data_IF_827007260712
#
_entry.id   IF_827007260712
#
_cell.length_a   1.000
_cell.length_b   1.000
_cell.length_c   1.000
_cell.angle_alpha   90.00
_cell.angle_beta   90.00
_cell.angle_gamma   90.00
#
_symmetry.space_group_name_H-M   'P 1'
#
loop_
_entity.id
_entity.type
_entity.pdbx_description
1 polymer ?
#
# COMPACT_ATOMS: atom_id res chain seq x y z
N UNK A 1 15.05 -15.12 -15.04
CA UNK A 1 16.09 -15.81 -15.00
C UNK A 1 16.32 -16.81 -16.48
N UNK A 2 15.06 -17.86 -16.49
CA UNK A 2 15.10 -18.15 -17.96
C UNK A 2 15.44 -17.47 -19.11
N UNK A 3 15.17 -16.10 -19.12
CA UNK A 3 15.74 -14.97 -20.50
C UNK A 3 17.03 -15.12 -20.02
N UNK A 4 17.51 -14.54 -18.90
CA UNK A 4 19.39 -14.72 -19.09
C UNK A 4 20.44 -16.11 -19.06
N UNK A 5 19.48 -16.97 -19.05
CA UNK A 5 20.29 -18.03 -18.98
C UNK A 5 20.04 -18.65 -20.61
N UNK A 6 18.62 -18.43 -21.43
CA UNK A 6 19.21 -18.70 -22.77
C UNK A 6 20.12 -17.83 -23.58
N UNK A 7 20.29 -16.61 -23.28
CA UNK A 7 21.21 -16.00 -24.05
C UNK A 7 22.51 -16.57 -24.16
N UNK A 8 22.66 -16.97 -22.61
CA UNK A 8 24.33 -17.65 -22.33
C UNK A 8 24.02 -19.04 -23.21
N UNK A 9 23.14 -19.59 -23.12
CA UNK A 9 22.89 -20.82 -24.39
C UNK A 9 23.16 -20.64 -25.69
N UNK A 10 22.54 -19.15 -26.18
CA UNK A 10 22.40 -18.88 -27.78
C UNK A 10 23.88 -18.23 -28.19
N UNK A 11 25.04 -18.01 -27.19
CA UNK A 11 25.93 -17.23 -27.02
C UNK A 11 25.93 -15.60 -27.11
N UNK A 12 24.49 -15.31 -26.79
CA UNK A 12 24.19 -13.75 -26.53
C UNK A 12 25.08 -13.23 -25.44
N UNK A 13 25.69 -11.82 -25.61
CA UNK A 13 26.00 -11.17 -24.54
C UNK A 13 25.17 -9.99 -24.29
N UNK A 14 23.95 -10.36 -23.72
CA UNK A 14 23.56 -8.65 -23.43
C UNK A 14 24.26 -7.65 -22.85
N UNK A 15 23.74 -6.49 -23.19
CA UNK A 15 24.58 -4.94 -22.74
C UNK A 15 24.33 -4.86 -21.43
N UNK A 16 25.06 -4.29 -20.39
CA UNK A 16 24.31 -3.80 -19.26
C UNK A 16 23.32 -3.08 -18.44
N UNK A 17 22.38 -2.58 -19.43
CA UNK A 17 21.02 -1.75 -19.17
C UNK A 17 20.33 -2.75 -19.50
N UNK A 18 20.25 -3.89 -20.63
CA UNK A 18 19.22 -4.46 -21.02
C UNK A 18 19.65 -5.93 -19.40
N UNK A 19 20.39 -5.90 -18.52
CA UNK A 19 20.83 -7.01 -17.55
C UNK A 19 20.36 -6.13 -16.44
N UNK A 20 20.63 -4.97 -16.32
CA UNK A 20 20.32 -3.90 -15.40
C UNK A 20 18.45 -4.16 -15.24
N UNK A 21 17.92 -3.68 -16.45
CA UNK A 21 16.26 -4.27 -16.41
C UNK A 21 15.48 -5.20 -15.97
N UNK A 22 16.49 -6.22 -16.38
CA UNK A 22 16.03 -7.74 -16.40
C UNK A 22 16.35 -8.02 -14.79
N UNK A 23 17.20 -7.87 -14.18
CA UNK A 23 17.62 -7.65 -13.01
C UNK A 23 16.69 -6.90 -12.03
N UNK A 24 16.14 -5.54 -12.48
CA UNK A 24 14.53 -4.75 -11.79
C UNK A 24 13.51 -5.89 -11.66
N UNK A 25 13.01 -6.42 -12.97
CA UNK A 25 12.01 -7.25 -13.08
C UNK A 25 12.30 -8.42 -12.31
N UNK A 26 13.39 -9.22 -11.81
CA UNK A 26 13.33 -10.20 -11.08
C UNK A 26 12.79 -9.90 -9.30
N UNK A 27 13.40 -8.83 -9.39
CA UNK A 27 13.91 -8.10 -7.97
C UNK A 27 11.88 -7.37 -7.69
N UNK A 28 11.41 -7.10 -8.36
CA UNK A 28 9.56 -7.17 -8.77
C UNK A 28 9.19 -8.33 -8.51
N UNK A 29 9.07 -8.67 -9.63
CA UNK A 29 8.43 -10.52 -9.30
C UNK A 29 8.26 -10.87 -7.91
N UNK A 30 9.59 -11.45 -7.45
CA UNK A 30 9.75 -11.78 -5.77
C UNK A 30 9.66 -11.31 -5.07
N UNK A 31 8.68 -9.67 -4.86
CA UNK A 31 8.32 -9.23 -3.58
C UNK A 31 9.64 -8.64 -3.03
N UNK A 32 10.69 -8.03 -3.55
CA UNK A 32 11.93 -7.89 -3.10
C UNK A 32 12.52 -8.90 -2.53
N UNK A 33 12.58 -9.92 -3.16
CA UNK A 33 12.98 -11.21 -2.79
C UNK A 33 12.88 -11.87 -1.61
N UNK A 34 11.34 -11.63 -1.14
CA UNK A 34 10.51 -12.10 -0.08
C UNK A 34 9.80 -13.54 -0.67
N UNK A 35 10.00 -13.48 -1.80
CA UNK A 35 9.12 -14.80 -2.44
C UNK A 35 10.77 -15.74 -3.18
N UNK A 36 11.47 -15.59 -2.94
CA UNK A 36 12.73 -15.78 -4.15
C UNK A 36 13.34 -17.20 -3.32
N UNK A 37 13.75 -18.26 -4.52
CA UNK A 37 14.42 -19.05 -4.02
C UNK A 37 16.13 -18.98 -3.54
N UNK A 38 16.78 -20.03 -3.39
CA UNK A 38 18.37 -19.72 -3.25
C UNK A 38 18.91 -19.72 -4.51
N UNK A 39 19.00 -20.61 -5.69
CA UNK A 39 18.79 -20.27 -6.99
C UNK A 39 18.91 -19.24 -7.47
N UNK A 40 17.62 -18.72 -7.12
CA UNK A 40 17.27 -16.94 -7.89
C UNK A 40 18.74 -16.05 -7.51
N UNK A 41 18.68 -15.99 -5.67
CA UNK A 41 20.07 -14.86 -5.30
C UNK A 41 20.90 -15.28 -5.87
N UNK A 42 21.24 -16.95 -5.75
CA UNK A 42 22.73 -17.07 -6.52
C UNK A 42 23.16 -16.23 -7.67
N UNK A 43 21.92 -16.75 -8.63
CA UNK A 43 21.97 -16.08 -10.15
C UNK A 43 21.94 -14.49 -10.09
N UNK A 44 21.18 -14.11 -9.56
CA UNK A 44 21.20 -12.60 -9.52
C UNK A 44 22.08 -12.19 -9.05
N UNK A 45 23.26 -12.63 -7.59
CA UNK A 45 24.40 -12.05 -7.69
C UNK A 45 25.32 -12.39 -8.45
N UNK A 46 25.79 -13.25 -8.98
CA UNK A 46 26.42 -13.29 -10.65
C UNK A 46 26.29 -12.53 -11.53
N UNK A 47 25.22 -12.00 -11.60
CA UNK A 47 24.97 -11.27 -12.82
C UNK A 47 25.26 -10.00 -12.20
N UNK A 48 25.00 -9.39 -11.33
CA UNK A 48 25.49 -8.04 -10.58
C UNK A 48 26.60 -7.90 -10.69
N UNK A 49 27.31 -9.14 -10.30
CA UNK A 49 29.14 -8.81 -10.35
C UNK A 49 29.62 -8.72 -12.11
N UNK A 50 29.14 -10.08 -13.08
CA UNK A 50 29.05 -10.01 -14.05
C UNK A 50 29.52 -8.54 -14.84
N UNK A 51 28.18 -8.07 -14.63
CA UNK A 51 27.90 -6.51 -14.75
C UNK A 51 28.02 -5.03 -14.15
N UNK A 52 28.97 -5.57 -13.49
CA UNK A 52 29.34 -4.84 -12.37
C UNK A 52 28.05 -3.83 -12.18
N UNK A 53 26.80 -4.01 -11.45
CA UNK A 53 25.41 -3.21 -10.90
C UNK A 53 25.15 -3.63 -10.04
N UNK A 54 25.02 -2.24 -9.52
CA UNK A 54 24.67 -2.35 -7.78
C UNK A 54 23.47 -2.32 -7.81
N UNK A 55 22.88 -2.98 -6.48
CA UNK A 55 21.53 -3.35 -5.85
C UNK A 55 20.74 -1.81 -6.15
N UNK A 56 21.53 -0.83 -6.21
CA UNK A 56 20.59 1.07 -6.01
C UNK A 56 20.74 0.96 -6.91
N UNK A 57 20.95 0.69 -8.34
CA UNK A 57 20.57 0.84 -9.71
C UNK A 57 19.87 0.39 -9.66
N UNK A 58 19.65 -1.12 -9.66
CA UNK A 58 18.37 -1.81 -10.10
C UNK A 58 16.80 -1.55 -9.09
N UNK A 59 17.42 -0.88 -7.80
CA UNK A 59 16.17 -1.00 -6.86
C UNK A 59 15.45 0.82 -7.30
N UNK A 60 16.38 1.76 -8.06
CA UNK A 60 16.19 3.43 -8.66
C UNK A 60 15.32 2.97 -10.01
N UNK A 61 15.17 1.60 -10.39
CA UNK A 61 14.37 1.68 -11.95
C UNK A 61 13.38 0.77 -11.29
N UNK A 62 12.89 -0.01 -10.23
CA UNK A 62 11.42 -0.01 -10.04
C UNK A 62 10.88 0.35 -8.69
N UNK A 63 11.58 1.16 -8.14
CA UNK A 63 10.75 2.47 -7.14
C UNK A 63 10.46 3.42 -8.36
N UNK A 64 9.34 3.34 -8.43
CA UNK A 64 9.06 4.74 -8.56
C UNK A 64 8.95 6.13 -7.08
N UNK A 65 9.59 6.69 -7.75
CA UNK A 65 10.22 7.70 -6.76
C UNK A 65 9.11 8.68 -6.51
N UNK A 66 8.43 7.79 -5.30
CA UNK A 66 7.34 8.58 -4.37
C UNK A 66 8.19 9.93 -3.35
N UNK A 67 9.48 9.84 -3.35
CA UNK A 67 10.61 10.33 -2.63
C UNK A 67 10.59 11.92 -3.60
N UNK A 68 10.16 11.82 -5.19
CA UNK A 68 10.23 13.77 -5.87
C UNK A 68 9.06 13.69 -5.81
N UNK A 69 8.41 13.44 -5.16
CA UNK A 69 7.35 14.34 -4.92
C UNK A 69 6.93 15.04 -3.84
N UNK A 70 7.32 16.30 -3.45
CA UNK A 70 7.21 16.87 -2.62
C UNK A 70 5.61 17.15 -2.20
N UNK A 71 4.76 16.97 -2.84
CA UNK A 71 3.19 16.71 -2.24
C UNK A 71 2.72 15.96 -1.41
N UNK A 72 3.31 14.64 -2.22
CA UNK A 72 3.08 13.31 -1.71
C UNK A 72 3.62 13.44 -0.04
N UNK A 73 4.65 13.54 -0.20
CA UNK A 73 5.96 13.74 0.84
C UNK A 73 5.39 14.86 2.19
N UNK A 74 4.92 15.73 1.73
CA UNK A 74 3.99 16.39 2.65
C UNK A 74 2.50 16.02 2.84
N UNK A 75 1.88 15.48 1.94
CA UNK A 75 0.76 14.99 2.71
C UNK A 75 1.16 13.72 3.64
N UNK A 76 1.81 12.66 3.42
CA UNK A 76 2.11 11.72 4.09
C UNK A 76 2.55 12.42 5.78
N UNK A 77 3.60 13.01 5.50
CA UNK A 77 3.73 13.99 7.03
C UNK A 77 2.66 14.36 8.18
N UNK A 78 2.04 15.59 6.90
CA UNK A 78 0.94 15.85 7.72
C UNK A 78 -0.38 15.48 7.88
N UNK A 79 -0.51 13.89 7.32
CA UNK A 79 -1.48 13.21 7.69
C UNK A 79 -0.71 12.37 8.59
N UNK A 80 0.36 12.08 8.98
CA UNK A 80 0.47 10.89 10.04
C UNK A 80 0.95 12.17 11.57
N UNK A 81 0.76 13.22 11.22
CA UNK A 81 1.04 14.62 12.36
C UNK A 81 -0.81 14.70 12.80
N UNK A 82 -1.39 14.99 11.89
CA UNK A 82 -2.99 14.73 12.28
C UNK A 82 -3.58 13.90 12.63
N UNK A 83 -3.49 12.77 12.48
CA UNK A 83 -4.21 11.38 12.65
C UNK A 83 -4.48 11.61 14.08
N UNK A 84 -5.84 10.62 14.08
CA UNK A 84 -6.86 10.63 15.49
C UNK A 84 -6.60 8.95 15.73
N UNK A 85 -5.42 8.52 16.65
CA UNK A 85 -5.18 7.13 16.81
C UNK A 85 -6.10 6.74 17.95
N UNK A 86 -6.55 5.71 17.44
CA UNK A 86 -7.91 4.96 18.65
C UNK A 86 -7.53 3.53 18.52
N UNK A 87 -7.40 3.22 19.99
CA UNK A 87 -6.94 1.75 20.44
C UNK A 87 -8.74 1.36 20.49
N UNK A 88 -8.92 0.34 19.90
CA UNK A 88 -10.10 -0.70 19.86
C UNK A 88 -9.81 -1.91 20.45
N UNK A 89 -9.35 -2.21 22.14
CA UNK A 89 -8.94 -3.61 22.29
C UNK A 89 -7.53 -3.88 21.86
N UNK A 90 -7.09 -4.46 20.99
CA UNK A 90 -5.62 -5.04 20.82
C UNK A 90 -5.45 -4.36 19.80
N UNK A 91 -6.38 -3.65 18.66
CA UNK A 91 -6.30 -3.20 17.43
C UNK A 91 -6.03 -1.38 17.71
N UNK A 92 -4.61 -0.74 16.81
CA UNK A 92 -4.79 0.32 16.72
C UNK A 92 -5.44 1.31 15.27
N UNK A 93 -6.41 2.01 15.07
CA UNK A 93 -7.37 2.39 14.32
C UNK A 93 -6.64 3.68 13.89
N UNK A 94 -6.22 4.32 13.00
CA UNK A 94 -5.55 5.69 12.67
C UNK A 94 -6.64 6.46 11.64
N UNK A 95 -7.13 7.70 12.12
CA UNK A 95 -7.75 7.84 11.36
C UNK A 95 -7.90 9.69 11.01
N UNK A 96 -7.79 10.12 9.42
CA UNK A 96 -6.81 11.40 8.86
C UNK A 96 -7.87 11.91 8.65
N UNK A 97 -7.35 13.19 7.72
CA UNK A 97 -7.80 13.91 7.03
C UNK A 97 -6.84 14.35 5.68
N UNK A 98 -6.96 14.65 4.46
CA UNK A 98 -5.74 14.78 3.25
C UNK A 98 -6.51 15.33 2.58
N UNK A 99 -5.43 16.16 1.87
CA UNK A 99 -5.93 17.31 0.45
C UNK A 99 -5.88 16.24 -0.98
N UNK A 100 -5.27 15.76 -0.94
CA UNK A 100 -4.88 14.37 -1.60
C UNK A 100 -3.65 13.26 -1.17
N UNK A 101 -3.92 12.51 -2.50
CA UNK A 101 -2.76 11.11 -1.92
C UNK A 101 -3.39 10.39 -0.85
N UNK A 102 -4.54 10.05 -0.74
CA UNK A 102 -5.56 9.82 0.82
C UNK A 102 -4.98 7.87 0.28
N UNK A 103 -4.40 7.14 -0.48
CA UNK A 103 -4.29 5.54 -1.00
C UNK A 103 -2.81 5.61 -0.02
N UNK A 104 -2.17 6.53 -0.71
CA UNK A 104 -0.43 6.78 0.03
C UNK A 104 -0.37 6.82 0.98
N UNK A 105 -1.47 7.80 1.76
CA UNK A 105 -0.91 8.13 3.09
C UNK A 105 -1.55 7.14 4.40
N UNK A 106 -2.95 6.27 3.74
CA UNK A 106 -3.28 5.36 4.42
C UNK A 106 -2.26 4.32 4.34
N UNK A 107 -1.67 3.75 3.13
CA UNK A 107 -0.30 2.80 3.13
C UNK A 107 0.45 3.26 4.32
N UNK A 108 0.99 4.29 4.48
CA UNK A 108 1.89 4.99 5.13
C UNK A 108 1.67 4.52 6.45
N UNK A 109 0.40 5.16 6.93
CA UNK A 109 -0.08 5.01 8.35
C UNK A 109 0.01 3.85 9.05
N UNK A 110 -0.21 2.46 8.00
CA UNK A 110 -0.28 1.53 8.31
C UNK A 110 0.96 0.98 8.89
N UNK A 111 2.12 1.55 7.40
CA UNK A 111 3.59 0.97 8.09
C UNK A 111 4.57 2.00 9.06
N UNK A 112 3.53 3.06 9.71
CA UNK A 112 3.86 3.74 11.01
C UNK A 112 3.66 2.68 12.21
N UNK A 113 2.85 1.76 12.04
CA UNK A 113 2.41 0.86 12.88
C UNK A 113 0.95 1.05 13.62
N UNK A 114 -0.17 1.70 12.48
CA UNK A 114 -1.75 1.13 12.38
C UNK A 114 -1.63 0.17 11.62
N UNK A 115 -2.80 -0.85 12.45
CA UNK A 115 -3.37 -1.84 12.62
C UNK A 115 -4.92 -1.97 11.34
N UNK A 116 -5.27 -0.81 11.32
CA UNK A 116 -6.05 -0.43 9.99
C UNK A 116 -6.18 1.08 10.00
N UNK A 117 -5.75 1.92 9.06
CA UNK A 117 -6.18 3.20 8.81
C UNK A 117 -7.58 3.67 8.14
N UNK A 118 -8.01 4.93 7.88
CA UNK A 118 -8.22 5.33 7.12
C UNK A 118 -8.49 6.78 6.59
N UNK A 119 -8.25 6.96 5.53
CA UNK A 119 -7.77 8.86 4.94
C UNK A 119 -8.89 9.15 4.65
N UNK A 120 -9.33 10.02 4.70
CA UNK A 120 -10.66 11.16 4.13
C UNK A 120 -9.74 12.15 3.10
N UNK A 121 -10.43 12.20 1.89
CA UNK A 121 -10.30 12.80 1.15
C UNK A 121 -11.39 14.02 0.88
N UNK A 122 -10.94 14.96 0.73
CA UNK A 122 -12.08 16.52 0.39
C UNK A 122 -12.09 16.81 -0.59
N UNK A 123 -12.70 16.20 -2.13
CA UNK A 123 -12.56 17.16 -3.01
C UNK A 123 -13.89 17.87 -3.79
N UNK A 124 -13.49 18.91 -4.45
CA UNK A 124 -14.88 19.70 -4.95
C UNK A 124 -16.23 19.44 -4.75
N UNK A 125 -16.31 18.25 -5.49
CA UNK A 125 -17.82 17.78 -5.45
C UNK A 125 -17.81 16.09 -4.20
N UNK A 126 -17.30 15.80 -4.27
CA UNK A 126 -16.99 14.17 -3.49
C UNK A 126 -16.20 14.24 -2.43
N UNK A 127 -16.62 13.28 -1.04
CA UNK A 127 -15.25 12.71 -0.15
C UNK A 127 -15.02 11.30 -0.33
N UNK A 128 -13.61 11.10 -0.20
CA UNK A 128 -13.01 10.12 -0.92
C UNK A 128 -12.74 9.42 0.49
N UNK A 129 -12.83 7.99 0.83
CA UNK A 129 -12.02 7.46 1.64
C UNK A 129 -11.33 6.18 1.15
N UNK A 130 -9.60 6.01 1.68
CA UNK A 130 -9.16 5.30 1.73
C UNK A 130 -9.27 4.52 2.80
N UNK A 131 -8.70 3.13 2.63
CA UNK A 131 -8.72 2.61 3.84
C UNK A 131 -7.27 1.69 3.77
N UNK A 132 -6.75 1.03 4.54
CA UNK A 132 -5.50 0.12 4.51
C UNK A 132 -5.59 -0.30 5.51
N UNK A 133 -5.98 -1.98 5.68
CA UNK A 133 -5.53 -2.91 6.69
C UNK A 133 -3.86 -3.69 6.57
N UNK A 134 -3.53 -3.60 7.90
CA UNK A 134 -2.09 -4.87 7.67
C UNK A 134 -2.60 -6.14 7.36
N UNK A 135 -1.31 -6.43 6.74
CA UNK A 135 -1.61 -7.79 5.34
C UNK A 135 -1.61 -8.83 6.70
N UNK A 136 -1.10 -9.48 7.86
CA UNK A 136 -1.57 -9.97 9.00
C UNK A 136 -2.79 -10.23 9.53
N UNK A 137 -3.16 -8.89 9.46
CA UNK A 137 -4.98 -9.03 9.91
C UNK A 137 -5.62 -9.17 8.76
N UNK A 138 -5.54 -8.64 7.31
CA UNK A 138 -6.44 -8.61 6.44
C UNK A 138 -6.58 -10.21 6.43
N UNK A 139 -4.97 -10.99 6.08
CA UNK A 139 -4.89 -12.81 5.82
C UNK A 139 -6.06 -13.71 6.68
N UNK A 140 -5.78 -12.87 7.83
CA UNK A 140 -6.22 -14.48 9.05
C UNK A 140 -7.79 -13.76 9.27
N UNK A 141 -8.93 -12.77 8.10
CA UNK A 141 -9.73 -12.09 8.46
C UNK A 141 -10.26 -11.52 9.63
N UNK A 142 -9.47 -10.91 10.73
CA UNK A 142 -9.72 -10.22 11.76
C UNK A 142 -9.95 -8.97 11.93
N UNK A 143 -9.56 -8.37 10.47
CA UNK A 143 -10.43 -6.84 9.77
C UNK A 143 -10.40 -6.98 8.44
N UNK A 144 -11.57 -6.42 7.81
CA UNK A 144 -11.72 -6.52 6.45
C UNK A 144 -11.74 -5.01 6.13
N UNK A 145 -10.93 -4.58 5.33
CA UNK A 145 -11.44 -3.12 5.41
C UNK A 145 -11.99 -3.15 3.73
N UNK A 146 -12.56 -3.96 3.26
CA UNK A 146 -13.46 -4.05 2.11
C UNK A 146 -14.95 -4.25 2.56
N UNK A 147 -15.19 -4.87 3.69
CA UNK A 147 -16.77 -5.03 4.36
C UNK A 147 -16.77 -3.57 4.93
N UNK A 148 -15.92 -3.31 5.56
CA UNK A 148 -16.53 -2.07 6.24
C UNK A 148 -16.75 -0.50 5.41
N UNK A 149 -16.09 -0.75 4.53
CA UNK A 149 -15.64 -0.06 3.53
C UNK A 149 -17.56 -0.06 2.86
N UNK A 150 -18.18 -1.51 2.79
CA UNK A 150 -19.30 -1.93 2.36
C UNK A 150 -20.12 -1.47 3.35
N UNK A 151 -20.45 -1.52 4.41
CA UNK A 151 -21.23 -1.59 5.15
C UNK A 151 -21.28 0.43 4.90
N UNK A 152 -20.43 1.54 5.27
CA UNK A 152 -20.58 2.42 5.19
C UNK A 152 -20.80 2.84 3.67
N UNK A 153 -20.53 2.45 2.34
CA UNK A 153 -21.59 2.69 1.25
C UNK A 153 -22.94 2.48 1.38
N UNK A 154 -23.40 1.41 2.29
CA UNK A 154 -24.36 1.29 1.98
C UNK A 154 -25.33 2.31 2.94
N UNK A 155 -25.06 2.65 3.83
CA UNK A 155 -25.27 3.39 4.89
C UNK A 155 -24.97 5.05 4.35
N UNK A 156 -24.32 5.68 3.93
CA UNK A 156 -23.85 6.69 3.14
C UNK A 156 -24.55 7.40 2.29
N UNK A 157 -24.75 6.31 1.39
CA UNK A 157 -24.88 5.89 -0.40
C UNK A 157 -23.42 6.15 -1.10
N UNK A 158 -23.49 6.33 -2.11
CA UNK A 158 -22.44 6.30 -2.94
C UNK A 158 -21.54 5.02 -3.70
N UNK A 159 -20.64 5.11 -3.75
CA UNK A 159 -19.93 4.21 -4.16
C UNK A 159 -18.50 3.32 -3.95
N UNK A 160 -18.73 2.23 -2.92
CA UNK A 160 -17.84 1.73 -2.66
C UNK A 160 -17.20 0.32 -2.81
N UNK A 161 -15.72 -0.04 -2.63
CA UNK A 161 -15.20 -1.20 -3.06
C UNK A 161 -13.48 -1.89 -3.00
N UNK A 162 -13.43 -2.98 -2.56
CA UNK A 162 -11.99 -2.81 -1.97
C UNK A 162 -11.94 -4.75 -1.76
N UNK A 163 -10.65 -4.81 -1.58
CA UNK A 163 -10.03 -6.27 -0.84
C UNK A 163 -9.86 -6.38 0.79
N UNK A 164 -9.54 -7.21 1.63
CA UNK A 164 -9.88 -7.17 2.96
C UNK A 164 -8.35 -6.33 3.16
N UNK A 165 -7.60 -5.82 2.46
CA UNK A 165 -6.31 -4.90 3.05
C UNK A 165 -6.08 -4.05 2.63
N UNK A 166 -7.52 -3.38 1.59
CA UNK A 166 -7.50 -2.82 0.97
C UNK A 166 -9.06 -1.83 0.13
N UNK A 167 -9.40 -1.06 0.64
CA UNK A 167 -10.48 -0.56 0.23
C UNK A 167 -10.68 1.39 -0.16
N UNK A 168 -12.23 1.26 -1.00
CA UNK A 168 -11.80 2.62 -1.11
C UNK A 168 -13.45 3.18 -1.06
N UNK A 169 -13.68 4.22 -0.71
CA UNK A 169 -15.11 5.01 -0.97
C UNK A 169 -15.16 6.01 -1.69
N UNK A 170 -16.30 6.70 -2.19
CA UNK A 170 -16.95 7.81 -2.57
C UNK A 170 -18.45 7.85 -2.18
N UNK A 171 -17.95 9.45 -1.53
CA UNK A 171 -19.49 10.04 -1.16
C UNK A 171 -19.89 11.01 -1.67
N UNK A 172 -20.85 11.97 -1.22
CA UNK A 172 -21.16 13.38 -1.71
C UNK A 172 -20.60 14.17 -0.78
N UNK A 173 -20.07 15.72 -1.26
CA UNK A 173 -19.39 16.32 -0.44
C UNK A 173 -19.87 17.00 1.11
N UNK A 174 -21.14 16.89 0.51
CA UNK A 174 -22.46 17.10 1.89
C UNK A 174 -22.03 15.66 2.95
N UNK A 175 -21.85 14.61 3.03
CA UNK A 175 -21.18 14.12 4.18
C UNK A 175 -20.70 14.29 4.87
N UNK A 176 -21.07 14.20 6.12
CA UNK A 176 -20.26 14.96 7.60
C UNK A 176 -19.12 13.83 7.83
N UNK A 177 -17.80 14.28 7.52
CA UNK A 177 -16.89 13.83 8.22
C UNK A 177 -16.84 13.23 9.44
N UNK A 178 -17.14 13.89 10.65
CA UNK A 178 -17.42 13.67 12.17
C UNK A 178 -18.53 12.33 11.83
N UNK A 179 -19.54 12.65 11.49
CA UNK A 179 -20.26 11.13 11.46
C UNK A 179 -19.62 10.17 10.51
N UNK A 180 -19.05 9.90 9.64
CA UNK A 180 -18.10 9.17 8.76
C UNK A 180 -16.86 8.83 10.21
N UNK A 181 -16.48 9.68 10.78
CA UNK A 181 -15.51 9.32 11.89
C UNK A 181 -16.10 8.04 12.71
N UNK A 182 -17.10 8.54 13.05
CA UNK A 182 -17.53 8.03 14.37
C UNK A 182 -18.13 6.53 13.74
N UNK A 183 -18.84 6.58 12.72
CA UNK A 183 -19.24 5.25 12.52
C UNK A 183 -18.58 4.78 11.98
N UNK A 184 -17.14 4.64 11.24
CA UNK A 184 -15.81 3.41 11.08
C UNK A 184 -15.39 3.05 12.56
N UNK A 185 -15.35 4.11 13.74
CA UNK A 185 -15.29 3.17 15.12
C UNK A 185 -16.34 2.63 15.68
N UNK A 186 -17.71 2.40 15.40
CA UNK A 186 -18.46 1.74 15.90
C UNK A 186 -19.09 0.51 15.01
N UNK A 187 -18.32 0.68 13.22
CA UNK A 187 -18.54 -0.49 12.64
C UNK A 187 -17.62 -1.26 13.29
N UNK A 188 -16.16 -1.03 13.19
CA UNK A 188 -15.09 -1.77 13.89
C UNK A 188 -15.32 -2.50 15.42
N UNK A 189 -16.26 -1.73 16.11
CA UNK A 189 -16.61 -1.95 17.55
C UNK A 189 -17.96 -3.24 16.73
N UNK A 190 -18.84 -3.46 16.37
CA UNK A 190 -19.87 -4.13 16.03
C UNK A 190 -18.81 -5.45 15.32
N UNK A 191 -18.09 -5.38 14.09
CA UNK A 191 -16.85 -6.31 13.46
C UNK A 191 -16.33 -7.13 15.34
N UNK A 192 -15.82 -6.59 15.67
CA UNK A 192 -15.09 -6.92 17.02
C UNK A 192 -16.28 -7.58 18.20
N UNK A 193 -17.05 -7.14 18.09
CA UNK A 193 -18.04 -7.94 19.18
C UNK A 193 -18.22 -7.39 20.15
N UNK A 194 -17.29 -5.75 20.92
CA UNK A 194 -16.92 -5.05 21.32
C UNK A 194 -18.11 -4.02 21.84
N UNK A 195 -18.57 -3.88 23.40
CA UNK A 195 -19.58 -3.04 23.70
C UNK A 195 -19.17 -1.64 23.75
#
# INVERSE_FOLDING_TARGET
MVILDLWKEFGMKPDRETVLILLSGILSDTGNFRFSSAETLIQFGKYMMEYEIRMHEIRDKIEVKDEDDLSLRMAKLKGAQRMEIHRLDDLIVAITEVSSFGGEVAKSLVKLGADISFVISELKEEIRISSRCRDELSLSGRVNSGEIIRMLSVEFGGGGGGHSGAAGLILRRETSKEKLKKRILEIIREIRGLK
#
